data_IF_472997711189
#
_entry.id   IF_472997711189
#
_cell.length_a   1.000
_cell.length_b   1.000
_cell.length_c   1.000
_cell.angle_alpha   90.00
_cell.angle_beta   90.00
_cell.angle_gamma   90.00
#
_symmetry.space_group_name_H-M   'P 1'
#
loop_
_entity.id
_entity.type
_entity.pdbx_description
1 polymer ?
#
# COMPACT_ATOMS: atom_id res chain seq x y z
N UNK A 1 18.65 -4.38 -11.49
CA UNK A 1 17.85 -4.13 -10.18
C UNK A 1 16.56 -5.25 -10.62
N UNK A 2 16.11 -6.01 -10.22
CA UNK A 2 14.62 -6.81 -10.74
C UNK A 2 13.38 -5.76 -9.95
N UNK A 3 13.29 -5.76 -8.64
CA UNK A 3 12.14 -4.60 -8.23
C UNK A 3 12.14 -3.80 -9.20
N UNK A 4 13.21 -2.76 -9.02
CA UNK A 4 12.75 -1.83 -10.06
C UNK A 4 12.89 -1.48 -11.35
N UNK A 5 12.43 -2.79 -12.15
CA UNK A 5 12.13 -2.88 -13.30
C UNK A 5 10.21 -3.64 -12.83
N UNK A 6 9.93 -3.79 -12.01
CA UNK A 6 8.56 -4.23 -11.38
C UNK A 6 8.38 -5.80 -11.37
N UNK A 7 9.23 -6.46 -10.52
CA UNK A 7 9.22 -7.90 -10.46
C UNK A 7 8.13 -8.52 -9.50
N UNK A 8 7.59 -7.48 -9.19
CA UNK A 8 6.63 -7.77 -8.27
C UNK A 8 5.09 -7.40 -8.48
N UNK A 9 5.08 -6.72 -9.88
CA UNK A 9 3.82 -6.97 -10.82
C UNK A 9 3.35 -7.61 -11.29
N UNK A 10 3.14 -9.17 -10.64
CA UNK A 10 2.62 -9.90 -11.10
C UNK A 10 1.62 -11.26 -9.99
N UNK A 11 0.92 -12.03 -11.04
CA UNK A 11 -0.44 -12.63 -10.36
C UNK A 11 -0.12 -13.85 -9.50
N UNK A 12 -0.78 -14.63 -8.64
CA UNK A 12 -0.63 -15.58 -7.65
C UNK A 12 0.41 -15.52 -6.84
N UNK A 13 0.79 -14.06 -6.09
CA UNK A 13 2.03 -14.37 -4.82
C UNK A 13 2.90 -15.50 -4.73
N UNK A 14 2.58 -16.35 -3.57
CA UNK A 14 2.65 -17.48 -3.05
C UNK A 14 2.92 -18.46 -4.67
N UNK A 15 2.41 -18.69 -5.35
CA UNK A 15 1.96 -19.87 -6.01
C UNK A 15 3.01 -18.95 -7.48
N UNK A 16 2.97 -17.68 -7.29
CA UNK A 16 4.43 -17.21 -8.68
C UNK A 16 5.49 -17.15 -7.80
N UNK A 17 5.78 -17.58 -6.83
CA UNK A 17 7.20 -17.61 -6.32
C UNK A 17 7.81 -16.25 -5.66
N UNK A 18 6.79 -15.49 -5.05
CA UNK A 18 6.90 -14.23 -4.24
C UNK A 18 7.13 -14.92 -2.86
N UNK A 19 8.58 -14.76 -2.13
CA UNK A 19 8.45 -15.28 -0.72
C UNK A 19 8.86 -13.79 -0.09
N UNK A 20 8.45 -13.37 1.40
CA UNK A 20 9.23 -12.89 2.47
C UNK A 20 10.31 -13.82 2.78
N UNK A 21 11.02 -14.42 1.91
CA UNK A 21 12.54 -14.35 2.62
C UNK A 21 13.08 -13.95 3.58
N UNK A 22 14.35 -14.31 4.54
CA UNK A 22 14.72 -13.39 5.33
C UNK A 22 16.31 -12.77 4.50
N UNK A 23 15.64 -12.73 3.35
CA UNK A 23 17.19 -11.78 2.83
C UNK A 23 16.20 -10.62 2.27
N UNK A 24 16.50 -9.02 2.86
CA UNK A 24 15.90 -7.94 2.63
C UNK A 24 15.18 -7.50 1.37
N UNK A 25 16.09 -8.03 0.37
CA UNK A 25 15.36 -7.73 -1.27
C UNK A 25 14.54 -8.66 -1.53
N UNK A 26 14.15 -9.98 -1.17
CA UNK A 26 12.80 -10.91 -1.02
C UNK A 26 12.01 -10.52 -0.43
N UNK A 27 11.81 -10.03 0.81
CA UNK A 27 11.08 -9.21 2.12
C UNK A 27 10.55 -7.76 1.31
N UNK A 28 11.25 -7.07 0.59
CA UNK A 28 10.97 -6.03 -0.42
C UNK A 28 9.98 -5.78 -1.74
N UNK A 29 10.42 -7.05 -2.15
CA UNK A 29 9.41 -7.58 -3.17
C UNK A 29 7.95 -8.32 -2.90
N UNK A 30 8.04 -8.69 -1.90
CA UNK A 30 6.86 -9.30 -1.18
C UNK A 30 5.99 -8.27 -0.91
N UNK A 31 7.00 -7.76 -0.16
CA UNK A 31 6.01 -6.36 0.56
C UNK A 31 5.48 -5.43 -0.67
N UNK A 32 6.44 -4.90 -1.44
CA UNK A 32 5.48 -4.34 -2.52
C UNK A 32 4.54 -5.51 -3.50
N UNK A 33 4.33 -6.74 -3.68
CA UNK A 33 3.66 -7.43 -4.22
C UNK A 33 2.55 -6.96 -3.74
N UNK A 34 1.91 -6.92 -2.20
CA UNK A 34 0.94 -7.06 -1.30
C UNK A 34 0.62 -5.81 -1.17
N UNK A 35 1.67 -4.38 -1.61
CA UNK A 35 1.24 -3.19 -1.63
C UNK A 35 0.23 -2.81 -3.11
N UNK A 36 0.91 -3.77 -4.59
CA UNK A 36 0.67 -3.92 -5.12
C UNK A 36 -1.01 -4.10 -5.43
N UNK A 37 -1.61 -5.54 -4.68
CA UNK A 37 -2.55 -6.53 -5.06
C UNK A 37 -3.35 -5.72 -3.92
N UNK A 38 -3.32 -4.84 -2.87
CA UNK A 38 -4.02 -4.54 -1.77
C UNK A 38 -5.41 -4.05 -2.18
N UNK A 39 -5.72 -4.08 -3.33
CA UNK A 39 -7.55 -3.82 -3.54
C UNK A 39 -7.66 -2.58 -2.57
N UNK A 40 -6.77 -1.39 -2.68
CA UNK A 40 -6.94 -0.06 -2.01
C UNK A 40 -7.82 -0.50 -0.75
N UNK A 41 -6.89 -1.36 0.25
CA UNK A 41 -7.10 -1.61 1.73
C UNK A 41 -5.79 -2.14 2.28
N UNK A 42 -6.02 -0.93 3.38
CA UNK A 42 -4.95 -1.48 4.05
C UNK A 42 -5.09 -2.88 4.58
N UNK A 43 -6.00 -3.21 5.01
CA UNK A 43 -6.21 -4.11 5.87
C UNK A 43 -6.15 -5.82 5.45
N UNK A 44 -6.76 -5.69 3.58
CA UNK A 44 -5.93 -6.54 2.98
C UNK A 44 -4.66 -6.82 2.14
N UNK A 45 -4.01 -5.79 2.19
CA UNK A 45 -2.57 -5.91 1.69
C UNK A 45 -1.68 -6.84 2.63
N UNK A 46 -1.97 -5.65 3.88
CA UNK A 46 -1.52 -6.44 5.39
C UNK A 46 -2.07 -7.97 5.57
N UNK A 47 -3.10 -8.39 5.31
CA UNK A 47 -3.23 -10.20 5.13
C UNK A 47 -2.70 -10.69 4.21
N UNK A 48 -2.58 -9.95 2.77
CA UNK A 48 -1.73 -10.49 1.93
C UNK A 48 -0.13 -11.00 1.90
N UNK A 49 0.78 -9.70 2.67
CA UNK A 49 2.05 -9.58 3.45
C UNK A 49 2.03 -10.93 4.07
N UNK A 50 1.00 -10.51 5.36
CA UNK A 50 1.74 -12.21 6.43
C UNK A 50 1.13 -13.42 5.78
N UNK A 51 0.12 -13.54 4.82
CA UNK A 51 -0.09 -14.98 3.97
C UNK A 51 0.87 -15.34 2.92
N UNK A 52 2.10 -14.46 3.20
CA UNK A 52 2.70 -14.57 2.10
C UNK A 52 3.94 -15.64 2.75
N UNK A 53 4.08 -15.90 3.90
CA UNK A 53 4.91 -17.17 4.61
C UNK A 53 5.80 -16.58 4.54
N UNK A 54 6.70 -17.41 5.56
CA UNK A 54 8.56 -17.18 5.66
C UNK A 54 8.84 -16.25 6.48
N UNK A 55 9.67 -14.94 6.33
CA UNK A 55 9.45 -13.94 7.14
C UNK A 55 8.33 -12.66 7.17
N UNK A 56 7.32 -13.51 7.81
CA UNK A 56 5.96 -12.50 7.84
C UNK A 56 6.46 -11.41 8.84
N UNK A 57 7.05 -11.02 9.75
CA UNK A 57 7.22 -10.14 10.92
C UNK A 57 7.77 -8.98 9.91
N UNK A 58 8.62 -9.26 8.94
CA UNK A 58 9.38 -8.65 8.31
C UNK A 58 9.02 -7.82 6.95
N UNK A 59 8.55 -8.94 6.69
CA UNK A 59 7.62 -8.66 5.41
C UNK A 59 6.66 -7.84 5.72
N UNK A 60 5.73 -8.18 6.56
CA UNK A 60 4.46 -7.45 7.33
C UNK A 60 5.32 -5.68 7.43
N UNK A 61 5.81 -5.37 8.12
CA UNK A 61 6.94 -4.50 9.20
C UNK A 61 7.19 -3.49 7.51
N UNK A 62 7.59 -4.40 6.61
CA UNK A 62 7.83 -3.16 5.04
C UNK A 62 6.85 -2.97 4.43
N UNK A 63 5.63 -3.64 4.68
CA UNK A 63 4.32 -3.40 4.20
C UNK A 63 3.52 -1.97 4.88
N UNK A 64 3.61 -2.54 5.84
CA UNK A 64 2.75 -1.64 7.18
C UNK A 64 3.80 -0.07 6.75
N UNK A 65 5.04 -0.19 7.36
CA UNK A 65 5.62 1.58 6.59
C UNK A 65 5.03 2.28 5.44
N UNK A 66 4.33 1.26 4.12
CA UNK A 66 4.65 1.58 2.82
C UNK A 66 3.16 1.76 2.95
N UNK A 67 2.32 0.94 3.59
CA UNK A 67 1.29 1.42 3.18
C UNK A 67 0.32 2.39 4.04
N UNK A 68 1.00 2.50 5.16
CA UNK A 68 0.57 3.42 6.80
C UNK A 68 1.06 4.64 5.54
N UNK A 69 2.44 5.16 5.28
CA UNK A 69 2.47 6.42 4.51
C UNK A 69 1.66 6.66 3.23
N UNK A 70 1.06 5.63 3.00
CA UNK A 70 -0.34 6.06 1.58
C UNK A 70 -1.72 5.63 1.94
N UNK A 71 -1.82 5.30 3.35
CA UNK A 71 -3.12 5.11 3.56
C UNK A 71 -3.70 6.39 4.79
N UNK A 72 -2.60 6.55 5.46
CA UNK A 72 -2.41 7.76 6.60
C UNK A 72 -2.97 6.76 7.96
N UNK A 73 -2.78 7.33 9.28
CA UNK A 73 -2.77 6.62 10.58
C UNK A 73 -4.30 6.74 10.59
N UNK A 74 -5.06 7.38 10.29
CA UNK A 74 -6.91 7.86 10.64
C UNK A 74 -7.47 6.79 9.92
N UNK A 75 -6.82 6.32 8.58
CA UNK A 75 -7.37 5.45 7.68
C UNK A 75 -7.43 3.57 7.91
N UNK A 76 -6.35 3.20 9.25
CA UNK A 76 -6.06 2.05 9.75
C UNK A 76 -6.85 1.56 10.39
N UNK A 77 -7.49 0.42 10.56
CA UNK A 77 -8.74 -0.24 11.54
C UNK A 77 -8.36 0.02 13.02
N UNK A 78 -8.59 0.87 13.68
CA UNK A 78 -8.87 0.93 15.13
C UNK A 78 -9.04 -0.38 16.05
N UNK A 79 -10.13 -0.78 15.88
CA UNK A 79 -9.76 -2.35 16.36
C UNK A 79 -8.11 -2.84 16.03
N UNK A 80 -7.42 -2.66 14.86
CA UNK A 80 -5.98 -3.44 14.92
C UNK A 80 -4.98 -2.54 15.56
N UNK A 81 -5.20 -1.57 15.72
CA UNK A 81 -4.58 -0.17 16.08
C UNK A 81 -4.61 -0.74 17.86
N UNK A 82 -5.86 -0.86 18.38
CA UNK A 82 -5.59 -1.13 19.86
C UNK A 82 -4.70 -2.61 20.69
N UNK A 83 -4.81 -3.37 19.71
CA UNK A 83 -4.12 -4.48 19.96
C UNK A 83 -2.40 -4.14 19.72
N UNK A 84 -1.69 -3.14 19.26
CA UNK A 84 -0.38 -2.90 19.08
C UNK A 84 -0.25 -2.45 20.25
N UNK A 85 0.97 -3.42 20.59
CA UNK A 85 2.01 -2.94 21.89
C UNK A 85 2.84 -1.25 21.76
N UNK A 86 2.53 -0.67 22.78
CA UNK A 86 3.23 0.68 22.93
C UNK A 86 2.89 1.82 21.60
N UNK A 87 1.51 1.47 20.80
CA UNK A 87 1.01 2.65 20.25
C UNK A 87 0.88 3.35 20.38
N UNK A 88 0.53 4.73 21.86
CA UNK A 88 0.62 6.28 22.13
C UNK A 88 2.03 6.36 21.95
N UNK A 89 3.34 5.29 23.06
CA UNK A 89 4.61 6.08 22.38
C UNK A 89 5.02 6.44 21.01
N UNK A 90 4.21 5.07 19.98
CA UNK A 90 4.97 5.32 18.81
C UNK A 90 4.51 6.23 18.12
N UNK A 91 3.29 6.68 18.28
CA UNK A 91 2.34 7.88 18.29
C UNK A 91 2.77 9.02 18.55
N UNK A 92 3.41 9.07 19.46
CA UNK A 92 4.31 10.22 19.93
C UNK A 92 5.03 10.67 19.25
N UNK A 93 6.19 9.47 18.59
CA UNK A 93 7.66 9.21 18.57
C UNK A 93 7.40 10.16 16.81
N UNK A 94 6.43 9.52 16.24
CA UNK A 94 5.99 9.76 14.96
C UNK A 94 5.46 11.38 14.91
N UNK A 95 5.04 11.90 15.82
CA UNK A 95 4.51 13.45 15.73
C UNK A 95 6.05 13.96 15.89
N UNK A 96 6.45 13.80 16.97
CA UNK A 96 7.69 14.13 17.04
C UNK A 96 8.74 14.25 15.99
N UNK A 97 8.88 12.90 15.31
CA UNK A 97 9.82 13.29 13.95
C UNK A 97 9.13 13.88 12.66
N UNK A 98 7.92 14.29 12.48
CA UNK A 98 7.11 15.14 11.66
C UNK A 98 7.84 16.30 12.58
N UNK A 99 7.16 17.00 13.70
CA UNK A 99 7.90 17.99 13.76
C UNK A 99 9.22 18.62 14.21
N UNK A 100 10.18 17.35 14.24
CA UNK A 100 11.26 17.66 13.66
C UNK A 100 11.83 17.91 12.19
N UNK A 101 11.55 17.32 11.46
CA UNK A 101 11.42 16.97 10.09
C UNK A 101 10.77 18.89 9.01
N UNK A 102 9.87 19.09 9.90
CA UNK A 102 9.75 20.70 9.09
C UNK A 102 10.10 22.44 9.55
N UNK A 103 10.94 21.68 10.66
CA UNK A 103 11.96 22.70 11.01
C UNK A 103 13.38 22.10 10.54
N UNK A 104 13.46 21.23 9.40
CA UNK A 104 15.25 20.48 9.35
C UNK A 104 15.35 21.64 7.96
N UNK A 105 16.21 22.10 7.78
CA UNK A 105 17.03 23.00 6.79
C UNK A 105 18.32 22.63 6.36
N UNK A 106 17.82 21.94 4.92
CA UNK A 106 19.68 21.89 3.73
C UNK A 106 20.43 22.70 4.60
N UNK A 107 21.38 21.93 4.57
CA UNK A 107 22.81 22.74 4.51
C UNK A 107 23.11 23.53 3.52
N UNK A 108 23.95 24.45 3.22
CA UNK A 108 23.97 24.99 1.94
C UNK A 108 25.01 24.34 1.10
N UNK A 109 24.72 24.13 -0.02
CA UNK A 109 25.63 22.98 -1.29
C UNK A 109 24.78 21.81 -1.30
N UNK A 110 23.88 21.37 -0.50
CA UNK A 110 23.06 20.09 -0.80
C UNK A 110 21.74 20.38 -1.53
N UNK A 111 21.90 20.16 -2.87
CA UNK A 111 21.19 20.61 -3.90
C UNK A 111 20.27 19.70 -4.09
N UNK A 112 19.72 18.72 -3.29
CA UNK A 112 18.69 18.08 -3.19
C UNK A 112 17.23 18.87 -3.88
N UNK A 113 16.88 18.68 -4.64
CA UNK A 113 15.93 19.51 -5.79
C UNK A 113 14.57 19.35 -4.79
N UNK A 114 14.26 20.36 -3.96
CA UNK A 114 12.61 20.13 -2.78
C UNK A 114 11.82 20.97 -3.57
N UNK A 115 11.77 21.59 -4.58
CA UNK A 115 10.69 21.86 -5.54
C UNK A 115 10.02 20.63 -5.97
N UNK A 116 10.07 19.67 -5.67
CA UNK A 116 8.99 18.03 -5.91
C UNK A 116 8.71 18.22 -4.85
N UNK A 117 9.29 18.34 -3.61
CA UNK A 117 8.39 17.67 -2.37
C UNK A 117 7.44 18.80 -1.58
N UNK A 118 7.26 20.36 -2.08
CA UNK A 118 6.32 20.67 -1.76
C UNK A 118 4.85 20.72 -2.65
N UNK A 119 4.71 19.85 -3.34
CA UNK A 119 4.41 18.61 -3.93
C UNK A 119 2.44 18.04 -3.11
N UNK A 120 4.03 17.74 -2.37
CA UNK A 120 3.36 17.00 -1.39
C UNK A 120 2.54 17.66 -0.26
N UNK A 121 1.24 18.66 -0.24
CA UNK A 121 0.52 19.23 0.98
C UNK A 121 0.59 18.05 2.18
N UNK A 122 1.00 17.95 2.74
CA UNK A 122 0.81 17.39 4.07
C UNK A 122 0.46 18.83 4.93
N UNK A 123 -0.74 18.60 4.77
CA UNK A 123 -1.60 19.85 5.90
C UNK A 123 -1.66 19.79 7.16
N UNK A 124 -0.92 20.27 7.87
CA UNK A 124 -0.43 20.36 9.11
C UNK A 124 -1.99 21.02 10.26
N UNK A 125 -2.66 21.16 9.43
CA UNK A 125 -4.34 21.91 10.07
C UNK A 125 -4.98 21.01 10.59
N UNK A 126 -4.96 19.56 10.44
CA UNK A 126 -6.16 18.38 10.71
C UNK A 126 -5.37 17.79 12.00
N UNK A 127 -5.16 18.44 12.88
CA UNK A 127 -5.16 18.15 14.78
C UNK A 127 -6.22 18.89 15.50
N UNK A 128 -7.17 19.51 14.49
CA UNK A 128 -8.38 20.30 15.61
C UNK A 128 -9.75 19.94 14.45
N UNK A 129 -10.37 19.48 15.09
CA UNK A 129 -12.32 19.50 14.86
C UNK A 129 -12.67 18.71 13.90
N UNK A 130 -13.74 18.66 14.13
CA UNK A 130 -14.67 17.30 13.51
C UNK A 130 -15.43 17.84 11.65
N UNK A 131 -15.56 16.91 11.09
CA UNK A 131 -16.23 17.29 9.83
C UNK A 131 -15.31 18.25 8.66
N UNK A 132 -14.66 17.45 7.65
CA UNK A 132 -14.97 17.50 6.65
C UNK A 132 -14.47 17.03 5.37
N UNK A 133 -15.30 16.34 4.37
CA UNK A 133 -14.26 15.65 3.34
C UNK A 133 -13.71 16.33 2.22
N UNK A 134 -12.41 16.07 2.46
CA UNK A 134 -11.84 16.95 1.39
C UNK A 134 -10.65 15.94 0.31
N UNK A 135 -11.17 16.74 -1.24
CA UNK A 135 -10.95 16.00 -2.47
C UNK A 135 -9.15 15.13 -2.48
N UNK A 136 -9.53 13.97 -2.69
CA UNK A 136 -8.43 13.21 -3.34
C UNK A 136 -7.16 13.56 -4.80
N UNK A 137 -6.21 13.55 -3.94
CA UNK A 137 -5.17 13.82 -5.13
C UNK A 137 -4.99 12.38 -6.14
N UNK A 138 -5.53 13.08 -7.32
CA UNK A 138 -5.72 12.10 -8.96
C UNK A 138 -4.31 11.89 -9.01
N UNK A 139 -3.76 10.38 -7.83
CA UNK A 139 -2.67 9.42 -8.59
C UNK A 139 -3.88 8.21 -9.24
N UNK A 140 -4.46 8.66 -10.10
CA UNK A 140 -5.40 7.84 -10.47
C UNK A 140 -4.42 7.91 -12.42
N UNK A 141 -3.81 6.70 -12.54
CA UNK A 141 -3.15 6.04 -13.35
C UNK A 141 -2.70 4.56 -13.88
N UNK A 142 -2.31 4.02 -12.67
CA UNK A 142 -1.97 2.89 -13.11
C UNK A 142 -2.65 1.63 -12.11
N UNK A 143 -3.10 2.10 -10.71
CA UNK A 143 -3.67 1.09 -10.12
C UNK A 143 -5.16 0.61 -10.86
N UNK A 144 -5.78 1.98 -11.44
CA UNK A 144 -6.83 1.53 -11.52
C UNK A 144 -7.47 0.54 -13.19
N UNK A 145 -5.95 0.36 -13.92
CA UNK A 145 -6.51 0.05 -15.25
C UNK A 145 -6.39 -1.67 -14.75
N UNK A 146 -6.87 -2.00 -13.40
CA UNK A 146 -6.71 -3.95 -13.24
C UNK A 146 -7.88 -3.92 -12.84
N UNK A 147 -8.97 -2.82 -12.64
CA UNK A 147 -10.28 -3.08 -12.34
C UNK A 147 -10.99 -2.72 -13.69
N UNK A 148 -11.12 -2.40 -14.63
CA UNK A 148 -11.65 -2.14 -16.06
C UNK A 148 -11.08 -3.42 -17.12
N UNK A 149 -10.07 -4.37 -16.62
CA UNK A 149 -10.02 -5.29 -17.56
C UNK A 149 -10.24 -6.55 -16.68
N UNK A 150 -10.98 -6.56 -15.25
CA UNK A 150 -11.46 -7.93 -14.58
C UNK A 150 -12.85 -7.62 -14.85
N UNK A 151 -13.69 -6.47 -14.74
CA UNK A 151 -15.00 -6.30 -15.57
C UNK A 151 -15.35 -7.25 -16.66
N UNK A 152 -14.70 -6.93 -17.79
CA UNK A 152 -14.91 -7.61 -19.00
C UNK A 152 -14.75 -9.20 -19.27
N UNK A 153 -14.31 -9.89 -18.21
CA UNK A 153 -13.88 -10.98 -18.70
C UNK A 153 -15.09 -12.12 -17.85
N UNK A 154 -16.15 -11.49 -17.16
CA UNK A 154 -17.29 -12.11 -16.56
C UNK A 154 -18.92 -12.53 -16.96
N UNK A 155 -18.74 -11.29 -18.65
CA UNK A 155 -19.56 -11.30 -19.66
C UNK A 155 -20.07 -12.09 -20.66
N UNK A 156 -19.43 -12.90 -20.92
CA UNK A 156 -19.41 -13.97 -21.86
C UNK A 156 -19.13 -15.31 -22.03
N UNK A 157 -20.06 -15.94 -20.66
CA UNK A 157 -20.53 -17.53 -20.40
C UNK A 157 -21.27 -17.72 -20.26
N UNK A 158 -22.32 -17.18 -20.76
CA UNK A 158 -23.85 -17.62 -20.07
C UNK A 158 -24.69 -17.63 -21.66
N UNK A 159 -24.37 -17.91 -22.93
CA UNK A 159 -25.33 -18.40 -23.99
C UNK A 159 -24.98 -19.73 -24.74
N UNK A 160 -24.52 -20.53 -23.93
CA UNK A 160 -24.13 -22.00 -25.22
C UNK A 160 -25.00 -23.51 -24.41
N UNK A 161 -26.15 -22.71 -24.39
CA UNK A 161 -27.31 -24.19 -23.96
C UNK A 161 -28.61 -24.12 -24.65
N UNK A 162 -28.29 -24.61 -26.10
CA UNK A 162 -29.62 -24.81 -26.82
C UNK A 162 -29.69 -25.55 -28.33
N UNK A 163 -28.77 -26.78 -28.21
CA UNK A 163 -29.85 -27.68 -29.77
C UNK A 163 -29.17 -29.04 -30.07
N UNK A 164 -29.98 -29.70 -29.03
CA UNK A 164 -29.70 -31.30 -29.48
C UNK A 164 -31.61 -32.06 -29.26
N UNK A 165 -32.01 -32.43 -30.50
CA UNK A 165 -33.11 -32.99 -30.72
C UNK A 165 -33.31 -33.82 -31.58
N UNK A 166 -33.68 -34.76 -31.19
CA UNK A 166 -34.15 -36.05 -32.45
C UNK A 166 -32.99 -36.40 -33.20
N UNK A 167 -32.53 -37.91 -33.59
CA UNK A 167 -33.99 -39.11 -33.16
C UNK A 167 -33.60 -40.19 -32.37
#
# INVERSE_FOLDING_TARGET
>A
MKIAKGSYKREGGYDGGIRGKGYIVSALEAALWAFWSDENSFEKGALLAVNLGDDTDTTAAIYGQLAGAYYGYNNLSPTWQDFVYAKDYMACLSKWIAFEAEKWVPCKGDTWNLTKLSTLNIDSSTLDSESDQKPRPKIISEKTQKLSSLSQTSTVISSTTKKKTRN
#
